data_IF_882185512128
#
_entry.id   IF_882185512128
#
_cell.length_a   1.000
_cell.length_b   1.000
_cell.length_c   1.000
_cell.angle_alpha   90.00
_cell.angle_beta   90.00
_cell.angle_gamma   90.00
#
_symmetry.space_group_name_H-M   'P 1'
#
loop_
_entity.id
_entity.type
_entity.pdbx_description
1 polymer ?
#
# COMPACT_ATOMS: atom_id res chain seq x y z
N UNK A 1 -4.18 7.44 1.71
CA UNK A 1 -5.32 7.52 2.98
C UNK A 1 -5.91 6.14 3.23
N UNK A 2 -6.72 5.65 2.43
CA UNK A 2 -7.57 4.69 2.53
C UNK A 2 -7.14 3.10 2.35
N UNK A 3 -5.73 3.04 1.66
CA UNK A 3 -5.37 1.72 1.33
C UNK A 3 -4.72 1.54 3.04
N UNK A 4 -4.29 2.75 3.65
CA UNK A 4 -3.61 2.74 4.89
C UNK A 4 -4.05 2.35 6.12
N UNK A 5 -5.75 2.55 6.02
CA UNK A 5 -6.89 2.41 7.30
C UNK A 5 -7.39 1.00 6.92
N UNK A 6 -7.65 0.49 5.61
CA UNK A 6 -7.90 -0.48 5.43
C UNK A 6 -6.56 -1.70 5.52
N UNK A 7 -5.59 -1.50 5.48
CA UNK A 7 -4.49 -2.41 5.85
C UNK A 7 -4.72 -2.33 7.66
N UNK A 8 -5.46 -1.56 8.58
CA UNK A 8 -4.85 -1.14 9.60
C UNK A 8 -6.20 -2.15 9.95
N UNK A 9 -7.52 -1.71 9.29
CA UNK A 9 -8.43 -2.86 9.39
C UNK A 9 -8.05 -4.30 9.49
N UNK A 10 -7.42 -4.78 8.88
CA UNK A 10 -6.54 -6.05 8.36
C UNK A 10 -5.45 -6.62 9.17
N UNK A 11 -4.74 -5.92 9.75
CA UNK A 11 -3.88 -5.91 11.17
C UNK A 11 -4.28 -5.64 12.10
N UNK A 12 -5.24 -4.75 12.89
CA UNK A 12 -5.43 -4.36 13.97
C UNK A 12 -4.43 -3.73 14.60
N UNK A 13 -3.71 -2.88 13.83
CA UNK A 13 -2.43 -1.78 13.94
C UNK A 13 -1.75 -1.04 13.33
N UNK A 14 -2.14 0.27 12.66
CA UNK A 14 -1.41 1.24 11.83
C UNK A 14 -0.28 0.99 11.11
N UNK A 15 -0.44 0.56 9.73
CA UNK A 15 -0.09 -0.09 8.87
C UNK A 15 1.68 0.62 8.78
N UNK A 16 2.03 2.35 8.72
CA UNK A 16 2.73 3.06 8.54
C UNK A 16 2.96 3.79 10.57
N UNK A 17 3.44 3.58 10.99
CA UNK A 17 3.70 4.57 12.45
C UNK A 17 5.10 5.03 11.92
N UNK A 18 5.31 6.35 11.73
CA UNK A 18 6.17 7.13 11.76
C UNK A 18 5.43 8.24 13.35
N UNK A 19 6.61 9.03 13.78
CA UNK A 19 6.51 9.93 14.58
C UNK A 19 6.55 10.96 14.14
N UNK A 20 7.55 11.49 12.93
CA UNK A 20 7.82 12.59 11.94
C UNK A 20 7.77 12.24 10.37
N UNK A 21 7.84 13.20 9.66
CA UNK A 21 8.09 12.99 8.48
C UNK A 21 8.92 12.12 7.63
N UNK A 22 10.62 11.97 8.42
CA UNK A 22 11.14 11.52 7.57
C UNK A 22 10.94 10.03 8.06
N UNK A 23 10.50 9.68 9.66
CA UNK A 23 10.20 8.68 9.95
C UNK A 23 9.22 7.90 9.64
N UNK A 24 7.98 8.83 8.96
CA UNK A 24 6.80 8.19 8.37
C UNK A 24 6.83 7.19 6.82
N UNK A 25 8.16 8.50 6.06
CA UNK A 25 8.67 7.79 5.08
C UNK A 25 9.40 6.66 4.82
N UNK A 26 10.28 6.41 5.71
CA UNK A 26 11.10 5.37 6.04
C UNK A 26 10.40 3.94 6.74
N UNK A 27 9.33 4.29 7.31
CA UNK A 27 8.28 3.10 6.97
C UNK A 27 7.29 3.00 5.94
N UNK A 28 7.20 3.68 5.19
CA UNK A 28 6.70 3.28 4.29
C UNK A 28 7.66 2.73 3.44
N UNK A 29 9.30 2.74 3.31
CA UNK A 29 10.19 2.50 2.39
C UNK A 29 9.79 0.41 2.75
N UNK A 30 10.37 0.72 4.28
CA UNK A 30 10.25 -0.61 4.76
C UNK A 30 9.32 -1.59 4.38
N UNK A 31 8.24 -1.17 4.06
CA UNK A 31 6.83 -2.12 3.95
C UNK A 31 6.73 -1.90 2.40
N UNK A 32 7.18 -1.36 1.32
CA UNK A 32 6.97 -1.26 0.39
C UNK A 32 8.17 -1.52 -0.98
N UNK A 33 9.35 -1.50 -0.19
CA UNK A 33 10.54 -0.82 -0.95
C UNK A 33 10.57 0.69 -1.07
N UNK A 34 12.10 0.98 -1.26
CA UNK A 34 12.50 2.16 -1.29
C UNK A 34 12.10 2.34 -3.42
N UNK A 35 11.26 3.52 -3.25
CA UNK A 35 11.10 3.78 -5.03
C UNK A 35 12.06 4.08 -5.54
N UNK A 36 12.17 3.57 -6.69
CA UNK A 36 13.47 3.78 -7.97
C UNK A 36 12.62 4.45 -8.92
N UNK A 37 13.63 4.92 -10.22
CA UNK A 37 13.50 5.32 -11.15
C UNK A 37 12.78 3.99 -12.38
N UNK A 38 12.60 2.90 -11.64
CA UNK A 38 12.17 1.75 -12.36
C UNK A 38 10.42 1.95 -11.98
N UNK A 39 9.90 1.87 -10.75
CA UNK A 39 9.26 1.91 -10.49
C UNK A 39 8.26 2.99 -10.30
N UNK A 40 8.67 4.21 -9.91
CA UNK A 40 8.11 5.45 -9.91
C UNK A 40 9.04 6.59 -10.78
N UNK A 41 8.88 6.09 -12.49
CA UNK A 41 9.37 7.51 -13.21
C UNK A 41 9.48 8.85 -12.71
N UNK A 42 10.40 9.66 -12.51
CA UNK A 42 10.66 11.02 -12.26
C UNK A 42 10.54 11.26 -10.58
N UNK A 43 10.95 9.62 -9.94
CA UNK A 43 10.86 10.40 -8.33
C UNK A 43 11.78 10.70 -7.89
N UNK A 44 12.84 10.76 -8.82
CA UNK A 44 14.29 11.34 -8.31
C UNK A 44 14.60 12.66 -8.25
N UNK A 45 13.65 13.18 -9.12
CA UNK A 45 12.73 15.09 -9.44
C UNK A 45 12.40 15.74 -8.34
N UNK A 46 11.51 14.88 -7.30
CA UNK A 46 10.67 15.68 -5.91
C UNK A 46 12.14 16.16 -5.47
N UNK A 47 11.79 17.40 -5.24
CA UNK A 47 12.46 18.74 -4.58
C UNK A 47 12.93 17.81 -2.82
N UNK A 48 11.70 16.92 -2.29
CA UNK A 48 12.43 16.14 -0.58
C UNK A 48 12.84 14.66 -1.41
N UNK A 49 13.40 14.25 -2.78
CA UNK A 49 14.10 13.21 -2.37
C UNK A 49 15.18 13.12 -2.57
N UNK A 50 15.94 12.40 -1.62
CA UNK A 50 17.77 12.29 -1.64
C UNK A 50 18.10 10.73 -1.89
N UNK A 51 18.86 10.74 -2.99
CA UNK A 51 19.51 9.15 -3.06
C UNK A 51 20.13 8.77 -2.10
N UNK A 52 20.54 9.29 -0.92
CA UNK A 52 21.19 8.50 0.13
C UNK A 52 20.11 7.90 1.14
N UNK A 53 18.68 7.96 0.35
CA UNK A 53 17.68 7.52 1.36
C UNK A 53 18.40 5.77 1.56
N UNK A 54 17.84 5.25 2.87
CA UNK A 54 18.21 3.89 2.50
C UNK A 54 17.60 2.58 1.63
N UNK A 55 18.34 1.81 1.44
CA UNK A 55 17.53 1.08 0.31
C UNK A 55 16.71 -0.32 0.68
N UNK A 56 15.77 -0.10 0.97
CA UNK A 56 14.51 -1.22 0.86
C UNK A 56 14.35 -2.33 -0.15
N UNK A 57 14.45 -3.54 -0.07
CA UNK A 57 13.94 -4.04 -1.60
C UNK A 57 12.46 -4.10 -1.83
N UNK A 58 12.08 -4.08 -2.66
CA UNK A 58 10.41 -4.35 -3.17
C UNK A 58 10.05 -5.37 -2.57
N UNK A 59 8.66 -5.21 -2.03
CA UNK A 59 8.07 -6.44 -0.89
C UNK A 59 7.29 -6.77 -2.44
N UNK A 60 7.22 -8.30 -2.50
CA UNK A 60 6.99 -9.00 -3.01
C UNK A 60 5.36 -9.86 -3.25
N UNK A 61 4.54 -9.24 -1.98
CA UNK A 61 3.49 -9.22 -0.89
C UNK A 61 3.11 -8.94 0.06
N UNK A 62 2.29 -8.20 0.68
CA UNK A 62 1.75 -7.72 1.86
C UNK A 62 1.47 -8.39 2.93
N UNK A 63 0.90 -9.99 2.04
CA UNK A 63 1.16 -11.01 3.72
C UNK A 63 1.89 -10.76 4.43
N UNK A 64 2.71 -10.32 4.28
CA UNK A 64 4.02 -10.58 5.83
C UNK A 64 3.43 -9.12 6.45
N UNK A 65 2.49 -7.90 6.18
CA UNK A 65 2.29 -6.97 6.75
C UNK A 65 1.13 -6.93 7.70
N UNK A 66 0.08 -7.61 6.40
CA UNK A 66 -1.26 -7.65 6.93
C UNK A 66 -2.35 -9.02 7.06
N UNK A 67 -2.77 -9.20 7.88
CA UNK A 67 -3.58 -10.61 7.53
C UNK A 67 -4.88 -10.46 6.19
N UNK A 68 -3.86 -10.59 5.08
CA UNK A 68 -4.79 -10.88 3.97
C UNK A 68 -6.34 -12.14 4.07
N UNK A 69 -6.85 -11.58 4.06
CA UNK A 69 -8.70 -12.60 3.41
C UNK A 69 -8.30 -13.43 2.28
N UNK A 70 -7.97 -12.86 1.10
CA UNK A 70 -7.82 -13.57 -0.43
C UNK A 70 -6.90 -12.76 -1.46
N UNK A 71 -6.66 -13.31 -2.66
CA UNK A 71 -6.16 -12.68 -3.28
C UNK A 71 -6.43 -11.26 -3.88
N UNK A 72 -7.93 -11.25 -4.21
CA UNK A 72 -8.85 -9.83 -4.32
C UNK A 72 -8.41 -8.56 -3.14
N UNK A 73 -8.27 -9.39 -1.79
CA UNK A 73 -7.78 -7.68 -0.98
C UNK A 73 -6.45 -7.61 -0.82
N UNK A 74 -5.56 -8.75 -1.41
CA UNK A 74 -4.06 -8.61 -1.76
C UNK A 74 -3.86 -7.54 -2.76
N UNK A 75 -4.66 -7.44 -3.75
CA UNK A 75 -4.83 -6.67 -4.86
C UNK A 75 -5.12 -5.09 -4.81
N UNK A 76 -6.69 -5.17 -4.09
CA UNK A 76 -6.86 -3.73 -3.86
C UNK A 76 -5.80 -3.19 -2.90
N UNK A 77 -5.52 -3.73 -1.87
CA UNK A 77 -4.70 -3.20 -0.66
C UNK A 77 -3.19 -2.87 -1.67
N UNK A 78 -2.65 -3.53 -2.70
CA UNK A 78 -1.46 -3.00 -3.48
C UNK A 78 -1.50 -1.93 -4.12
N UNK A 79 -3.12 -1.70 -4.88
CA UNK A 79 -2.89 -0.57 -5.99
C UNK A 79 -3.94 0.77 -5.27
N UNK A 80 -3.97 0.64 -4.13
CA UNK A 80 -4.58 1.74 -2.90
C UNK A 80 -3.22 2.33 -2.39
N UNK A 81 -2.28 1.26 -2.46
CA UNK A 81 -1.07 1.63 -1.84
C UNK A 81 0.33 2.17 -2.55
N UNK A 82 0.29 2.22 -4.11
CA UNK A 82 1.03 1.97 -5.06
C UNK A 82 1.48 3.66 -4.89
N UNK A 83 3.00 4.02 -5.45
CA UNK A 83 3.80 4.88 -5.34
C UNK A 83 3.30 6.00 -6.06
N UNK A 84 3.25 5.47 -7.63
CA UNK A 84 3.04 6.71 -8.41
C UNK A 84 1.14 7.13 -8.46
N UNK A 85 1.40 8.46 -8.07
CA UNK A 85 -0.19 8.59 -7.64
C UNK A 85 -1.23 8.26 -9.41
N UNK A 86 -0.52 8.73 -10.24
CA UNK A 86 -1.70 8.22 -11.60
C UNK A 86 -1.96 6.94 -11.83
N UNK A 87 -0.74 5.90 -10.60
CA UNK A 87 -1.31 4.08 -10.61
C UNK A 87 -2.40 3.66 -9.49
N UNK A 88 -2.53 4.59 -8.81
CA UNK A 88 -3.52 4.49 -7.71
C UNK A 88 -4.93 4.03 -8.10
N UNK A 89 -5.55 3.65 -7.35
CA UNK A 89 -6.95 3.33 -7.75
C UNK A 89 -7.45 4.79 -7.09
N UNK A 90 -8.61 5.37 -8.07
CA UNK A 90 -9.42 5.75 -7.85
C UNK A 90 -10.56 5.37 -7.30
N UNK A 91 -11.15 5.95 -6.17
CA UNK A 91 -12.47 5.86 -5.37
C UNK A 91 -13.64 5.10 -5.98
N UNK A 92 -13.98 5.33 -7.35
CA UNK A 92 -14.61 5.13 -8.06
C UNK A 92 -14.14 3.80 -8.68
N UNK A 93 -12.94 3.55 -9.14
CA UNK A 93 -12.38 2.26 -9.55
C UNK A 93 -12.29 1.07 -8.63
N UNK A 94 -12.07 1.90 -7.04
CA UNK A 94 -11.73 1.07 -5.88
C UNK A 94 -13.27 0.29 -5.65
N UNK A 95 -14.64 1.18 -5.49
CA UNK A 95 -15.80 0.33 -5.35
C UNK A 95 -15.95 -0.25 -6.83
N UNK A 96 -15.55 -0.24 -7.71
CA UNK A 96 -15.93 -1.47 -9.01
C UNK A 96 -14.91 -2.80 -8.63
N UNK A 97 -14.55 -3.01 -7.81
CA UNK A 97 -13.13 -3.68 -8.02
C UNK A 97 -13.18 -5.26 -7.18
N UNK A 98 -13.04 -6.35 -8.02
CA UNK A 98 -13.43 -7.73 -7.77
C UNK A 98 -13.59 -8.04 -6.42
N UNK A 99 -12.34 -7.49 -5.34
CA UNK A 99 -12.72 -7.84 -3.89
C UNK A 99 -14.14 -7.14 -3.26
N UNK A 100 -14.97 -6.32 -3.72
CA UNK A 100 -16.01 -6.07 -3.66
C UNK A 100 -17.74 -6.79 -4.29
N UNK A 101 -16.93 -7.69 -5.21
CA UNK A 101 -18.16 -8.21 -5.52
C UNK A 101 -18.52 -9.97 -5.56
N UNK A 102 -17.67 -10.44 -4.25
CA UNK A 102 -18.04 -11.25 -3.63
C UNK A 102 -19.10 -11.18 -2.72
N UNK A 103 -20.49 -12.09 -3.26
CA UNK A 103 -21.57 -12.41 -2.74
C UNK A 103 -21.16 -12.85 -0.96
N UNK A 104 -21.24 -11.69 0.07
CA UNK A 104 -21.46 -12.48 1.50
C UNK A 104 -22.13 -14.13 1.22
N UNK A 105 -21.37 -15.06 1.68
CA UNK A 105 -21.83 -16.57 1.58
C UNK A 105 -23.12 -16.11 2.95
N UNK A 106 -24.12 -16.44 2.79
CA UNK A 106 -25.34 -16.50 3.77
C UNK A 106 -24.97 -17.31 5.17
N UNK A 107 -24.37 -16.27 6.26
CA UNK A 107 -24.58 -16.39 7.57
C UNK A 107 -25.24 -17.94 7.70
N UNK A 108 -24.48 -18.92 7.91
CA UNK A 108 -25.36 -20.37 8.34
C UNK A 108 -25.43 -20.44 9.50
N UNK A 109 -26.97 -19.86 10.41
CA UNK A 109 -27.30 -19.71 11.89
C UNK A 109 -27.92 -21.14 11.99
#
# INVERSE_FOLDING_TARGET
SAGCIFAEMLRRAPLFKGDCEISQLFCIFQVLGTPTEKLWPGVSSLSNYNCDFPQWPATSSLSKYVHLTNDKAEDILTRCLSYPPEQRLTAKQALQHPYFSQEEEPISL
#
